data_IF_364828537240
#
_entry.id   IF_364828537240
#
_cell.length_a   1.000
_cell.length_b   1.000
_cell.length_c   1.000
_cell.angle_alpha   90.00
_cell.angle_beta   90.00
_cell.angle_gamma   90.00
#
_symmetry.space_group_name_H-M   'P 1'
#
loop_
_entity.id
_entity.type
_entity.pdbx_description
1 polymer ?
#
# COMPACT_ATOMS: atom_id res chain seq x y z
N UNK A 1 -15.49 1.89 6.48
CA UNK A 1 -14.94 0.98 5.35
C UNK A 1 -13.48 1.97 4.93
N UNK A 2 -12.46 0.94 4.85
CA UNK A 2 -10.89 1.73 5.09
C UNK A 2 -10.82 1.41 3.72
N UNK A 3 -10.31 2.97 3.51
CA UNK A 3 -9.65 2.67 1.81
C UNK A 3 -8.10 2.29 1.58
N UNK A 4 -7.96 1.88 0.97
CA UNK A 4 -6.40 1.77 -0.10
C UNK A 4 -6.32 1.84 -1.28
N UNK A 5 -5.03 2.41 -1.43
CA UNK A 5 -4.56 2.27 -3.10
C UNK A 5 -3.80 1.11 -2.98
N UNK A 6 -4.31 0.83 -4.33
CA UNK A 6 -3.39 -0.99 -4.53
C UNK A 6 -2.73 -0.68 -5.76
N UNK A 7 -1.29 -0.54 -6.36
CA UNK A 7 -0.54 -0.72 -7.77
C UNK A 7 0.01 -2.06 -8.13
N UNK A 8 -0.49 -2.68 -8.89
CA UNK A 8 0.13 -3.86 -9.17
C UNK A 8 0.41 -3.90 -10.67
N UNK A 9 1.72 -4.12 -11.24
CA UNK A 9 2.09 -4.04 -12.59
C UNK A 9 1.89 -5.22 -13.62
N UNK A 10 0.76 -6.13 -12.87
CA UNK A 10 0.25 -7.00 -13.68
C UNK A 10 -1.13 -7.11 -13.40
N UNK A 11 -1.65 -6.92 -14.94
CA UNK A 11 -3.30 -6.71 -14.88
C UNK A 11 -4.00 -7.75 -14.41
N UNK A 12 -3.77 -8.65 -14.53
CA UNK A 12 -4.60 -9.96 -14.02
C UNK A 12 -4.28 -9.81 -12.44
N UNK A 13 -3.12 -9.49 -11.66
CA UNK A 13 -2.94 -9.82 -10.16
C UNK A 13 -3.72 -8.44 -9.71
N UNK A 14 -4.16 -7.60 -10.29
CA UNK A 14 -4.58 -6.46 -9.89
C UNK A 14 -5.65 -6.41 -9.99
N UNK A 15 -6.60 -7.24 -11.19
CA UNK A 15 -8.00 -7.37 -10.76
C UNK A 15 -8.45 -8.20 -9.38
N UNK A 16 -7.62 -9.40 -9.79
CA UNK A 16 -7.48 -10.20 -8.20
C UNK A 16 -7.68 -9.17 -6.93
N UNK A 17 -6.57 -8.85 -6.75
CA UNK A 17 -6.63 -7.97 -5.86
C UNK A 17 -7.56 -6.88 -5.55
N UNK A 18 -8.56 -6.45 -6.36
CA UNK A 18 -9.44 -5.45 -6.32
C UNK A 18 -10.50 -6.01 -5.75
N UNK A 19 -10.99 -7.65 -6.47
CA UNK A 19 -11.77 -8.34 -6.10
C UNK A 19 -11.84 -8.34 -4.32
N UNK A 20 -10.63 -9.35 -4.05
CA UNK A 20 -9.94 -9.65 -2.97
C UNK A 20 -10.61 -8.87 -1.75
N UNK A 21 -9.68 -7.49 -1.68
CA UNK A 21 -10.05 -6.59 -0.96
C UNK A 21 -11.33 -6.03 -1.10
N UNK A 22 -12.09 -5.82 -2.02
CA UNK A 22 -13.44 -5.27 -1.63
C UNK A 22 -14.30 -6.27 -1.05
N UNK A 23 -13.90 -7.81 -1.12
CA UNK A 23 -14.60 -8.63 -0.26
C UNK A 23 -14.52 -8.66 1.08
N UNK A 24 -12.73 -8.23 0.99
CA UNK A 24 -12.48 -7.75 2.68
C UNK A 24 -12.90 -6.64 3.28
N UNK A 25 -14.08 -5.35 2.81
CA UNK A 25 -14.26 -4.46 3.31
C UNK A 25 -13.57 -3.41 2.90
N UNK A 26 -12.80 -3.40 1.71
CA UNK A 26 -12.39 -2.05 1.29
C UNK A 26 -12.93 -1.54 0.67
N UNK A 27 -12.80 0.18 0.18
CA UNK A 27 -12.61 0.79 -0.88
C UNK A 27 -11.42 0.68 -1.35
N UNK A 28 -11.47 0.54 -2.94
CA UNK A 28 -9.99 0.49 -3.70
C UNK A 28 -10.38 1.04 -4.27
N UNK A 29 -8.66 1.84 -4.74
CA UNK A 29 -8.26 2.67 -6.29
C UNK A 29 -7.20 1.69 -6.29
N UNK A 30 -7.23 1.28 -7.52
CA UNK A 30 -6.32 0.53 -8.68
C UNK A 30 -5.14 1.21 -9.11
N UNK A 31 -3.99 0.96 -9.44
CA UNK A 31 -3.24 1.84 -10.03
C UNK A 31 -2.43 0.75 -10.94
N UNK A 32 -2.28 0.80 -11.88
CA UNK A 32 -1.33 -0.28 -13.07
C UNK A 32 0.26 0.03 -13.01
N UNK A 33 0.51 1.70 -13.16
CA UNK A 33 2.34 1.82 -12.93
C UNK A 33 2.02 2.93 -12.34
N UNK A 34 3.53 3.64 -12.28
CA UNK A 34 4.02 4.46 -11.01
C UNK A 34 3.83 6.03 -11.45
N UNK A 35 3.74 5.92 -12.94
CA UNK A 35 3.76 6.87 -13.57
C UNK A 35 2.44 8.04 -13.76
N UNK A 36 1.45 7.50 -13.28
CA UNK A 36 0.51 8.17 -12.72
C UNK A 36 0.57 8.84 -11.84
N UNK A 37 -0.35 9.80 -11.60
CA UNK A 37 -0.79 10.70 -10.09
C UNK A 37 -0.86 10.17 -8.90
N UNK A 38 0.35 9.77 -8.25
CA UNK A 38 0.23 8.55 -7.46
C UNK A 38 0.05 9.54 -6.12
N UNK A 39 0.76 10.56 -6.00
CA UNK A 39 0.58 11.34 -4.91
C UNK A 39 -0.93 12.36 -5.11
N UNK A 40 -1.35 12.75 -6.18
CA UNK A 40 -2.74 13.16 -6.31
C UNK A 40 -4.01 12.13 -5.97
N UNK A 41 -3.68 11.34 -5.95
CA UNK A 41 -4.59 10.06 -6.02
C UNK A 41 -4.27 9.76 -4.37
N UNK A 42 -3.48 10.43 -3.04
CA UNK A 42 -3.44 10.25 -1.95
C UNK A 42 -4.05 11.12 -1.74
N UNK A 43 -4.05 12.88 -2.29
CA UNK A 43 -4.40 14.10 -1.57
C UNK A 43 -6.07 13.71 -1.81
N UNK A 44 -6.47 13.26 -2.96
CA UNK A 44 -8.12 13.13 -3.35
C UNK A 44 -9.06 12.15 -2.26
N UNK A 45 -8.12 10.83 -2.79
CA UNK A 45 -8.91 9.41 -1.76
C UNK A 45 -8.25 9.28 -0.46
N UNK A 46 -7.63 10.02 0.03
CA UNK A 46 -6.63 10.12 1.61
C UNK A 46 -6.85 8.26 1.79
N UNK A 47 -6.04 7.59 1.35
CA UNK A 47 -6.29 6.20 1.70
C UNK A 47 -5.50 5.96 3.49
N UNK A 48 -6.35 4.56 4.23
CA UNK A 48 -5.61 4.71 5.32
C UNK A 48 -4.61 3.73 5.29
N UNK A 49 -4.24 3.26 3.88
CA UNK A 49 -3.04 1.97 3.84
C UNK A 49 -2.37 2.22 1.89
N UNK A 50 -1.23 2.12 1.85
CA UNK A 50 -1.22 1.34 0.02
C UNK A 50 -0.58 0.57 0.25
N UNK A 51 -0.51 -0.34 -0.74
CA UNK A 51 0.32 -1.07 -1.18
C UNK A 51 1.11 -1.24 -2.38
N UNK A 52 2.21 -1.35 -2.50
CA UNK A 52 2.94 -1.37 -3.98
C UNK A 52 3.30 -2.32 -3.91
N UNK A 53 3.32 -3.12 -5.40
CA UNK A 53 4.13 -4.14 -6.31
C UNK A 53 5.92 -3.72 -6.19
N UNK A 54 6.15 -4.45 -5.05
CA UNK A 54 7.95 -4.04 -5.29
C UNK A 54 8.55 -5.10 -6.00
N UNK A 55 9.21 -5.32 -7.05
CA UNK A 55 10.04 -6.24 -7.60
C UNK A 55 11.32 -6.02 -8.32
N UNK A 56 12.32 -7.20 -8.34
CA UNK A 56 13.46 -6.75 -8.24
C UNK A 56 13.71 -5.05 -9.33
N UNK A 57 14.37 -4.34 -9.60
CA UNK A 57 14.59 -3.32 -9.89
C UNK A 57 13.82 -2.35 -9.86
N UNK A 58 13.34 -2.36 -8.24
CA UNK A 58 12.05 -1.46 -8.62
C UNK A 58 12.05 -0.05 -8.10
N UNK A 59 13.19 0.18 -8.54
CA UNK A 59 14.02 1.86 -8.19
C UNK A 59 12.71 2.90 -8.46
N UNK A 60 11.45 2.55 -9.22
CA UNK A 60 10.58 3.71 -9.32
C UNK A 60 9.84 3.38 -8.24
N UNK A 61 9.06 2.15 -7.52
CA UNK A 61 8.30 1.65 -6.59
C UNK A 61 8.78 2.44 -5.56
N UNK A 62 10.45 2.55 -5.42
CA UNK A 62 10.91 3.26 -4.18
C UNK A 62 11.20 4.62 -3.86
N UNK A 63 11.01 5.53 -5.28
CA UNK A 63 11.29 6.39 -5.23
C UNK A 63 9.92 7.28 -4.92
N UNK A 64 9.00 6.47 -5.52
CA UNK A 64 7.18 6.71 -4.87
C UNK A 64 7.18 6.90 -3.62
N UNK A 65 7.81 5.30 -3.12
CA UNK A 65 7.44 5.29 -1.41
C UNK A 65 7.95 6.33 -0.46
N UNK A 66 9.29 6.69 -0.87
CA UNK A 66 10.41 7.67 -0.72
C UNK A 66 9.11 9.27 -0.73
N UNK A 67 9.10 9.47 -1.64
CA UNK A 67 7.65 10.44 -1.92
C UNK A 67 6.65 10.78 -1.14
N UNK A 68 6.15 9.28 -1.11
CA UNK A 68 4.65 9.26 0.04
C UNK A 68 5.26 9.66 1.57
N UNK A 69 6.29 9.21 1.70
CA UNK A 69 7.23 8.74 3.47
C UNK A 69 6.81 10.15 3.88
N UNK A 70 7.80 11.05 2.90
CA UNK A 70 8.27 12.54 3.15
C UNK A 70 6.95 13.25 3.05
N UNK A 71 5.94 13.37 2.66
CA UNK A 71 4.41 14.01 2.21
C UNK A 71 3.85 13.67 3.67
N UNK A 72 3.57 12.61 3.85
CA UNK A 72 2.70 11.54 4.71
C UNK A 72 3.54 10.23 5.58
N UNK A 73 4.26 11.16 6.79
CA UNK A 73 4.68 10.09 7.33
C UNK A 73 3.88 9.08 8.06
N UNK A 74 2.93 9.21 8.04
CA UNK A 74 1.89 8.40 9.06
C UNK A 74 1.34 7.20 7.83
N UNK A 75 1.58 7.60 6.87
CA UNK A 75 0.42 6.84 6.12
C UNK A 75 1.17 5.11 5.91
N UNK A 76 0.33 4.51 6.25
CA UNK A 76 1.70 2.65 6.35
C UNK A 76 1.52 2.49 4.32
N UNK A 77 2.92 2.23 4.32
CA UNK A 77 2.94 1.95 2.82
C UNK A 77 2.99 0.06 2.82
N UNK A 78 2.89 -0.50 1.99
CA UNK A 78 3.23 -1.82 2.32
C UNK A 78 3.87 -2.63 0.64
N UNK A 79 4.98 -3.06 1.54
CA UNK A 79 5.71 -4.07 0.10
C UNK A 79 4.56 -4.82 -0.52
N UNK A 80 4.19 -5.20 -1.54
CA UNK A 80 3.80 -6.69 -2.10
C UNK A 80 4.70 -7.08 -2.86
N UNK A 81 5.64 -8.41 -2.74
CA UNK A 81 6.38 -8.80 -3.50
C UNK A 81 7.28 -10.22 -3.38
N UNK A 82 7.21 -10.67 -4.64
CA UNK A 82 7.91 -12.36 -4.85
C UNK A 82 9.58 -12.25 -4.37
N UNK A 83 10.13 -11.13 -3.68
CA UNK A 83 11.21 -11.31 -3.37
C UNK A 83 11.69 -12.28 -1.97
N UNK A 84 12.68 -13.21 -2.21
CA UNK A 84 12.78 -13.75 -0.41
C UNK A 84 13.33 -13.49 0.35
N UNK A 85 13.63 -12.14 0.02
CA UNK A 85 14.40 -11.37 1.04
C UNK A 85 13.33 -9.84 1.27
N UNK A 86 12.56 -10.32 1.15
CA UNK A 86 11.94 -9.10 1.54
C UNK A 86 11.15 -8.45 3.28
N UNK A 87 11.57 -9.67 3.86
CA UNK A 87 10.78 -9.65 5.26
C UNK A 87 12.61 -9.20 6.20
N UNK A 88 13.88 -9.24 5.21
CA UNK A 88 14.62 -8.48 6.03
C UNK A 88 15.04 -7.18 5.68
N UNK A 89 14.34 -6.76 4.14
CA UNK A 89 14.64 -5.49 3.60
C UNK A 89 13.81 -4.50 3.52
N UNK A 90 12.45 -4.71 3.71
CA UNK A 90 11.12 -3.92 3.49
C UNK A 90 11.58 -2.58 4.31
N UNK A 91 11.73 -3.14 5.29
CA UNK A 91 12.33 -1.63 6.65
C UNK A 91 13.23 -0.76 5.78
N UNK A 92 14.29 -0.97 5.74
CA UNK A 92 15.48 -0.47 5.17
C UNK A 92 14.90 0.10 3.81
N UNK A 93 13.99 -0.33 3.06
CA UNK A 93 13.53 0.40 1.75
C UNK A 93 12.67 1.09 1.92
N UNK A 94 12.24 1.61 3.31
CA UNK A 94 11.40 2.03 3.59
C UNK A 94 10.11 2.05 3.54
N UNK A 95 9.76 0.55 3.09
CA UNK A 95 8.06 0.20 3.74
C UNK A 95 8.29 -0.14 4.97
N UNK A 96 6.33 0.17 5.66
CA UNK A 96 6.17 -0.16 7.28
C UNK A 96 5.74 -1.58 6.81
N UNK A 97 5.40 -2.03 5.94
CA UNK A 97 5.68 -3.73 6.29
C UNK A 97 5.42 -4.34 4.74
N UNK A 98 5.04 -5.70 4.74
CA UNK A 98 5.47 -6.35 3.53
C UNK A 98 4.14 -7.44 3.66
N UNK A 99 4.21 -7.78 2.26
CA UNK A 99 3.55 -9.33 2.17
C UNK A 99 3.87 -10.29 0.85
N UNK A 100 4.66 -11.45 0.93
CA UNK A 100 5.05 -11.96 0.41
C UNK A 100 4.23 -12.99 -0.85
N UNK A 101 4.88 -12.51 -1.67
CA UNK A 101 3.70 -13.53 -3.19
C UNK A 101 4.08 -14.76 -2.86
N UNK A 102 3.43 -15.64 -3.10
CA UNK A 102 1.72 -15.93 -2.91
C UNK A 102 1.59 -15.69 -1.50
N UNK A 103 0.02 -15.02 -1.43
CA UNK A 103 -0.35 -14.73 -0.15
C UNK A 103 -2.11 -15.13 -0.11
N UNK A 104 -2.33 -15.86 1.25
CA UNK A 104 -3.43 -16.31 0.86
C UNK A 104 -4.28 -14.95 1.37
N UNK A 105 -5.95 -14.76 1.31
CA UNK A 105 -6.45 -13.11 1.71
C UNK A 105 -6.61 -13.15 3.59
N UNK A 106 -6.63 -14.26 4.01
CA UNK A 106 -6.94 -13.98 5.16
C UNK A 106 -5.31 -13.48 5.63
N UNK A 107 -4.06 -13.72 5.05
CA UNK A 107 -3.13 -12.92 5.44
C UNK A 107 -3.23 -11.66 5.37
N UNK A 108 -3.77 -11.57 3.73
CA UNK A 108 -3.51 -10.21 2.99
C UNK A 108 -4.32 -9.28 4.42
N UNK A 109 -5.44 -9.34 4.53
CA UNK A 109 -6.65 -8.72 5.39
C UNK A 109 -5.88 -8.17 6.78
N UNK A 110 -5.42 -9.61 7.52
CA UNK A 110 -4.75 -9.01 8.36
C UNK A 110 -3.52 -7.97 8.37
N UNK A 111 -2.65 -8.71 7.48
CA UNK A 111 -1.24 -7.30 7.55
C UNK A 111 -2.24 -6.13 7.58
N UNK A 112 -2.88 -6.07 6.61
CA UNK A 112 -3.34 -4.68 6.28
C UNK A 112 -3.70 -3.67 6.99
N UNK A 113 -5.18 -4.60 7.64
CA UNK A 113 -5.26 -4.14 8.91
C UNK A 113 -4.35 -3.86 10.57
N UNK A 114 -3.38 -4.54 10.43
CA UNK A 114 -2.46 -4.44 11.98
C UNK A 114 -1.92 -2.97 11.23
N UNK A 115 -1.18 -2.46 9.94
CA UNK A 115 -1.05 -1.55 9.76
C UNK A 115 -1.51 -0.36 9.66
N UNK A 116 -3.01 0.12 9.16
CA UNK A 116 -3.88 0.86 9.32
C UNK A 116 -4.12 1.44 10.78
N UNK A 117 -3.57 2.74 11.01
CA UNK A 117 -3.98 3.11 12.63
C UNK A 117 -5.91 3.03 13.10
N UNK A 118 -5.88 2.29 13.88
CA UNK A 118 -6.63 2.51 14.70
C UNK A 118 -7.41 3.93 14.56
N UNK A 119 -9.20 4.02 15.04
CA UNK A 119 -10.07 4.82 14.86
C UNK A 119 -9.65 5.71 16.08
N UNK A 120 -8.88 6.71 16.46
CA UNK A 120 -8.83 7.99 17.35
C UNK A 120 -9.37 9.17 16.66
N UNK A 121 -10.27 10.16 18.02
CA UNK A 121 -10.16 11.38 17.14
C UNK A 121 -9.51 12.00 16.56
N UNK A 122 -7.89 11.99 16.88
CA UNK A 122 -7.03 12.79 15.91
C UNK A 122 -6.09 12.03 15.06
N UNK A 123 -6.42 10.77 14.56
CA UNK A 123 -5.15 9.87 13.89
C UNK A 123 -5.79 10.65 12.12
N UNK A 124 -6.64 11.01 11.81
CA UNK A 124 -6.58 11.48 10.64
C UNK A 124 -6.02 12.37 10.57
N UNK A 125 -5.75 13.34 11.57
CA UNK A 125 -5.30 14.37 11.11
C UNK A 125 -3.42 14.32 10.97
N UNK A 126 -3.40 13.32 11.94
CA UNK A 126 -1.61 12.25 11.54
C UNK A 126 -1.23 12.47 10.41
N UNK A 127 -2.22 11.77 9.16
CA UNK A 127 -1.81 11.00 8.15
C UNK A 127 -2.40 12.51 6.97
N UNK A 128 -2.93 13.27 7.50
CA UNK A 128 -3.90 14.01 6.81
C UNK A 128 -3.85 15.67 7.59
N UNK A 129 -2.69 16.19 7.70
CA UNK A 129 -2.63 17.54 8.61
C UNK A 129 -3.12 18.59 7.69
N UNK A 130 -4.43 19.18 7.97
CA UNK A 130 -5.01 20.27 7.76
C UNK A 130 -3.99 21.68 7.55
#
# INVERSE_FOLDING_TARGET
METIIVQDTDQNVLEMLIIALELGNFKVYPLIDFDDDFMGMIDKYRPHVVMMDYTWHGERCLEVCRSIKAKYPHLPVIASSCNNNIHQEYSRLGFDGYIKKPFDLDLLYRILREHIPKPAPNRARLIFPR
#
